data_IF_037760429906
#
_entry.id   IF_037760429906
#
_cell.length_a   1.000
_cell.length_b   1.000
_cell.length_c   1.000
_cell.angle_alpha   90.00
_cell.angle_beta   90.00
_cell.angle_gamma   90.00
#
_symmetry.space_group_name_H-M   'P 1'
#
loop_
_entity.id
_entity.type
_entity.pdbx_description
1 polymer ?
#
# COMPACT_ATOMS: atom_id res chain seq x y z
N UNK A 1 -19.56 -11.22 12.04
CA UNK A 1 -19.36 -10.39 11.89
C UNK A 1 -17.96 -10.29 12.56
N UNK A 2 -16.64 -9.86 11.95
CA UNK A 2 -15.70 -9.10 12.79
C UNK A 2 -15.93 -7.42 13.51
N UNK A 3 -15.20 -7.58 14.30
CA UNK A 3 -15.43 -5.75 15.25
C UNK A 3 -14.95 -5.06 13.64
N UNK A 4 -15.68 -3.66 14.01
CA UNK A 4 -15.23 -2.80 12.43
C UNK A 4 -14.22 -2.19 13.29
N UNK A 5 -13.36 -1.65 12.56
CA UNK A 5 -11.91 -1.06 12.71
C UNK A 5 -12.45 0.60 12.61
N UNK A 6 -11.87 1.16 13.86
CA UNK A 6 -12.08 2.58 13.56
C UNK A 6 -10.98 2.99 13.03
N UNK A 7 -10.65 3.91 11.59
CA UNK A 7 -9.66 4.28 11.36
C UNK A 7 -8.99 5.80 12.45
N UNK A 8 -8.84 6.13 13.75
CA UNK A 8 -9.05 6.96 14.67
C UNK A 8 -8.16 6.21 15.29
N UNK A 9 -8.63 5.23 15.90
CA UNK A 9 -8.20 4.07 16.93
C UNK A 9 -6.92 3.68 16.05
N UNK A 10 -6.64 2.91 14.76
CA UNK A 10 -5.97 2.29 13.87
C UNK A 10 -4.48 3.38 14.19
N UNK A 11 -5.05 4.60 13.71
CA UNK A 11 -3.80 5.41 13.40
C UNK A 11 -3.10 5.98 15.03
N UNK A 12 -4.16 5.61 16.22
CA UNK A 12 -3.79 6.48 17.75
C UNK A 12 -2.57 5.03 17.89
N UNK A 13 -3.35 3.96 17.74
CA UNK A 13 -2.62 2.30 17.73
C UNK A 13 -1.19 2.36 17.31
N UNK A 14 -0.87 2.90 15.94
CA UNK A 14 0.14 3.28 15.26
C UNK A 14 1.04 4.04 15.41
N UNK A 15 0.64 5.55 16.35
CA UNK A 15 1.01 6.53 16.47
C UNK A 15 2.78 6.99 17.37
N UNK A 16 2.90 5.57 17.35
CA UNK A 16 4.42 5.35 18.49
C UNK A 16 5.71 4.92 17.21
N UNK A 17 5.48 4.55 15.67
CA UNK A 17 5.57 4.03 14.52
C UNK A 17 5.71 5.63 13.36
N UNK A 18 4.88 6.87 13.68
CA UNK A 18 4.89 7.51 13.02
C UNK A 18 5.08 8.89 12.59
N UNK A 19 5.96 9.48 12.30
CA UNK A 19 6.03 10.98 12.14
C UNK A 19 4.95 11.59 12.42
N UNK A 20 4.98 12.91 12.49
CA UNK A 20 3.75 14.43 12.67
C UNK A 20 3.02 14.56 11.54
N UNK A 21 3.82 14.23 10.24
CA UNK A 21 3.26 14.41 8.81
C UNK A 21 2.46 12.86 8.76
N UNK A 22 2.55 11.91 9.55
CA UNK A 22 2.43 10.74 9.29
C UNK A 22 2.49 9.65 8.33
N UNK A 23 3.62 9.55 8.04
CA UNK A 23 4.46 8.74 7.59
C UNK A 23 5.29 7.78 8.60
N UNK A 24 6.26 6.75 7.63
CA UNK A 24 7.10 5.75 8.93
C UNK A 24 7.76 7.06 9.66
N UNK A 25 8.02 7.09 10.58
CA UNK A 25 8.87 7.58 11.51
C UNK A 25 10.47 7.72 11.81
N UNK A 26 10.99 6.47 10.99
CA UNK A 26 12.31 6.20 11.02
C UNK A 26 12.87 4.57 10.31
N UNK A 27 14.03 4.68 9.85
CA UNK A 27 14.36 3.45 9.51
C UNK A 27 14.26 2.20 10.54
N UNK A 28 13.86 2.20 11.48
CA UNK A 28 14.09 1.46 12.55
C UNK A 28 12.52 0.80 12.79
N UNK A 29 11.68 1.70 12.66
CA UNK A 29 10.54 1.42 12.31
C UNK A 29 9.46 0.52 10.84
N UNK A 30 10.51 0.59 10.18
CA UNK A 30 10.12 0.04 8.87
C UNK A 30 9.56 -1.50 8.79
N UNK A 31 10.28 -2.37 9.79
CA UNK A 31 10.50 -3.79 9.58
C UNK A 31 9.22 -3.79 10.70
N UNK A 32 8.85 -3.02 11.48
CA UNK A 32 7.31 -3.10 12.49
C UNK A 32 6.49 -2.90 11.87
N UNK A 33 6.45 -2.16 11.24
CA UNK A 33 5.16 -1.76 10.10
C UNK A 33 5.35 -2.51 8.89
N UNK A 34 6.17 -2.92 8.14
CA UNK A 34 6.06 -4.30 7.33
C UNK A 34 4.95 -5.70 7.88
N UNK A 35 5.61 -6.02 9.31
CA UNK A 35 5.25 -7.01 9.76
C UNK A 35 3.60 -6.41 10.02
N UNK A 36 3.42 -5.79 11.01
CA UNK A 36 1.52 -5.42 11.17
C UNK A 36 1.27 -5.31 10.04
N UNK A 37 1.64 -4.39 8.76
CA UNK A 37 0.24 -3.96 8.33
C UNK A 37 -0.04 -5.91 6.88
N UNK A 38 1.48 -6.86 7.02
CA UNK A 38 0.65 -7.75 6.32
C UNK A 38 0.11 -8.23 7.24
N UNK A 39 0.36 -8.65 8.56
CA UNK A 39 -0.48 -9.37 9.54
C UNK A 39 -2.28 -8.64 9.43
N UNK A 40 -2.45 -7.55 9.60
CA UNK A 40 -3.21 -6.31 10.27
C UNK A 40 -4.29 -5.78 8.98
N UNK A 41 -4.46 -6.52 7.32
CA UNK A 41 -4.36 -5.38 6.42
C UNK A 41 -5.93 -6.60 5.87
N UNK A 42 -6.18 -7.79 6.69
CA UNK A 42 -7.85 -8.32 5.90
C UNK A 42 -9.11 -6.67 5.65
N UNK A 43 -8.74 -6.15 6.10
CA UNK A 43 -9.90 -4.95 6.26
C UNK A 43 -9.55 -3.89 5.39
N UNK A 44 -10.85 -3.85 4.74
CA UNK A 44 -10.71 -2.25 3.95
C UNK A 44 -10.22 -0.60 4.38
N UNK A 45 -10.83 -0.66 5.78
CA UNK A 45 -10.00 0.32 6.34
C UNK A 45 -8.61 0.49 6.80
N UNK A 46 -8.12 -0.66 6.96
CA UNK A 46 -6.62 -0.50 7.02
C UNK A 46 -6.05 -0.38 6.14
N UNK A 47 -6.45 -1.42 5.22
CA UNK A 47 -5.60 -1.02 3.63
C UNK A 47 -5.72 1.08 3.23
N UNK A 48 -6.62 1.05 3.02
CA UNK A 48 -6.39 2.68 3.23
C UNK A 48 -5.55 3.67 3.96
N UNK A 49 -6.03 3.21 5.37
CA UNK A 49 -5.15 4.22 6.53
C UNK A 49 -3.29 3.51 6.21
N UNK A 50 -2.91 2.36 5.47
CA UNK A 50 -1.65 2.31 5.34
C UNK A 50 -0.99 2.56 3.73
N UNK A 51 -2.03 2.72 2.87
CA UNK A 51 -1.88 3.40 1.89
C UNK A 51 -1.69 5.03 1.91
N UNK A 52 -2.28 5.54 2.75
CA UNK A 52 -2.27 6.90 3.33
C UNK A 52 -0.45 6.90 4.19
N UNK A 53 -0.17 6.33 4.96
CA UNK A 53 1.00 6.24 5.40
C UNK A 53 2.35 6.25 4.60
N UNK A 54 1.96 5.31 3.94
CA UNK A 54 3.07 5.01 2.92
C UNK A 54 2.66 6.20 1.62
N UNK A 55 2.48 6.96 1.27
CA UNK A 55 2.19 8.08 0.49
C UNK A 55 2.55 9.18 0.80
N UNK A 56 2.56 9.30 2.59
CA UNK A 56 3.37 10.14 3.20
C UNK A 56 4.98 10.04 3.83
N UNK A 57 5.12 8.81 3.42
CA UNK A 57 6.38 8.41 3.57
C UNK A 57 7.37 9.19 3.07
N UNK A 58 8.56 9.36 3.43
CA UNK A 58 9.91 10.14 2.55
C UNK A 58 10.28 8.54 1.82
N UNK A 59 10.91 9.46 0.51
CA UNK A 59 11.15 8.05 -0.63
C UNK A 59 11.80 7.19 -0.32
N UNK A 60 12.88 7.31 0.59
CA UNK A 60 13.83 6.53 1.39
C UNK A 60 13.75 5.51 2.35
N UNK A 61 12.35 5.85 3.15
CA UNK A 61 12.20 4.96 3.70
C UNK A 61 10.65 4.02 2.82
N UNK A 62 9.88 4.30 1.73
CA UNK A 62 9.09 3.37 1.07
C UNK A 62 9.99 2.62 0.03
N UNK A 63 11.21 2.88 -0.33
CA UNK A 63 11.91 2.15 -0.84
C UNK A 63 12.48 1.11 0.01
N UNK A 64 12.70 1.40 1.86
CA UNK A 64 13.16 0.12 2.79
C UNK A 64 12.06 -0.76 2.62
N UNK A 65 11.13 -0.27 2.84
CA UNK A 65 9.38 -0.64 3.43
C UNK A 65 9.66 -2.16 2.18
N UNK A 66 9.35 -1.47 0.87
CA UNK A 66 8.97 -2.58 -0.18
C UNK A 66 9.90 -3.65 -0.91
N UNK A 67 11.37 -3.41 -0.43
CA UNK A 67 12.51 -4.03 -0.27
C UNK A 67 12.26 -4.89 1.15
N UNK A 68 11.76 -4.72 1.94
CA UNK A 68 11.74 -5.79 3.03
C UNK A 68 10.34 -6.76 3.37
N UNK A 69 9.83 -6.29 2.20
CA UNK A 69 8.17 -7.01 2.05
C UNK A 69 7.47 -6.49 1.27
N UNK A 70 6.84 -5.29 1.15
CA UNK A 70 5.72 -4.49 1.15
C UNK A 70 5.23 -4.80 -0.86
N UNK A 71 6.56 -4.86 -1.64
CA UNK A 71 6.01 -5.55 -2.82
C UNK A 71 5.33 -6.26 -2.80
N UNK A 72 5.00 -7.75 -2.25
CA UNK A 72 4.10 -8.70 -2.04
C UNK A 72 2.94 -8.54 -1.54
N UNK A 73 2.57 -7.55 -0.50
CA UNK A 73 1.67 -7.00 0.19
C UNK A 73 1.09 -6.10 -0.69
N UNK A 74 1.61 -5.20 -1.10
CA UNK A 74 1.05 -3.90 -1.68
C UNK A 74 0.35 -4.88 -3.52
N UNK A 75 1.07 -5.83 -3.85
CA UNK A 75 0.94 -6.89 -4.93
C UNK A 75 -0.49 -7.60 -4.23
N UNK A 76 -0.77 -8.01 -3.14
CA UNK A 76 -1.48 -8.58 -3.03
C UNK A 76 -3.31 -7.67 -3.07
N UNK A 77 -3.43 -6.67 -2.09
CA UNK A 77 -3.89 -5.88 -2.27
C UNK A 77 -4.43 -5.29 -3.28
N UNK A 78 -3.80 -5.14 -4.36
CA UNK A 78 -4.57 -4.58 -5.83
C UNK A 78 -4.82 -5.51 -6.51
N UNK A 79 -4.56 -7.19 -6.10
CA UNK A 79 -5.05 -8.49 -7.19
C UNK A 79 -6.73 -8.51 -6.61
N UNK A 80 -6.67 -8.07 -5.09
CA UNK A 80 -7.74 -8.41 -4.29
C UNK A 80 -8.63 -7.20 -4.36
N UNK A 81 -8.40 -6.03 -5.05
CA UNK A 81 -9.13 -4.72 -4.83
C UNK A 81 -9.84 -5.03 -6.26
N UNK A 82 -8.86 -5.47 -7.45
CA UNK A 82 -9.51 -5.95 -8.76
C UNK A 82 -10.28 -7.04 -8.73
N UNK A 83 -10.31 -8.09 -8.21
CA UNK A 83 -10.87 -8.78 -7.80
C UNK A 83 -12.59 -8.65 -7.44
N UNK A 84 -12.24 -7.43 -6.79
CA UNK A 84 -13.40 -7.40 -5.96
C UNK A 84 -14.23 -6.32 -6.55
N UNK A 85 -13.69 -5.84 -7.96
CA UNK A 85 -14.22 -4.47 -8.21
C UNK A 85 -14.15 -2.88 -7.27
N UNK A 86 -12.54 -2.81 -6.09
CA UNK A 86 -13.30 -1.74 -5.46
C UNK A 86 -12.41 -0.70 -6.22
N UNK A 87 -12.75 -0.12 -7.42
CA UNK A 87 -11.80 0.90 -7.86
C UNK A 87 -10.96 1.88 -7.59
N UNK A 88 -12.02 2.41 -6.03
CA UNK A 88 -11.23 3.89 -5.47
C UNK A 88 -9.95 3.35 -5.05
N UNK A 89 -9.37 1.90 -4.06
CA UNK A 89 -8.71 1.51 -3.56
C UNK A 89 -7.65 1.00 -4.68
N UNK A 90 -7.68 0.19 -5.75
CA UNK A 90 -6.99 0.27 -7.01
C UNK A 90 -6.05 1.75 -7.31
N UNK A 91 -6.75 2.64 -7.57
CA UNK A 91 -6.37 4.24 -7.95
C UNK A 91 -5.07 4.54 -6.73
N UNK A 92 -6.12 4.47 -5.58
CA UNK A 92 -5.24 4.76 -4.39
C UNK A 92 -3.83 4.11 -4.17
N UNK A 93 -3.35 2.63 -4.52
CA UNK A 93 -2.48 1.88 -4.73
C UNK A 93 -1.49 2.06 -5.81
N UNK A 94 -2.36 2.56 -6.65
CA UNK A 94 -1.68 3.00 -8.44
C UNK A 94 -0.72 3.90 -8.02
N UNK A 95 -1.88 5.31 -7.63
CA UNK A 95 -1.07 6.47 -7.09
C UNK A 95 0.08 6.61 -6.47
N UNK A 96 0.35 5.36 -4.77
CA UNK A 96 1.40 4.87 -4.41
C UNK A 96 2.81 4.51 -5.57
N UNK A 97 2.30 3.50 -6.11
CA UNK A 97 3.04 3.09 -6.81
C UNK A 97 3.77 3.89 -8.44
N UNK A 98 3.18 5.08 -8.57
CA UNK A 98 3.95 6.09 -9.18
C UNK A 98 4.33 6.80 -8.53
N UNK A 99 4.55 7.35 -7.14
CA UNK A 99 5.39 7.73 -6.34
C UNK A 99 6.51 7.34 -5.38
N UNK A 100 6.68 5.49 -5.95
CA UNK A 100 7.77 4.72 -5.17
C UNK A 100 8.58 4.54 -5.99
N UNK A 101 9.66 4.66 -6.08
CA UNK A 101 11.10 4.36 -6.43
C UNK A 101 11.06 2.89 -6.98
N UNK A 102 10.91 2.34 -8.36
CA UNK A 102 10.92 1.41 -8.86
C UNK A 102 12.40 0.86 -9.80
N UNK A 103 12.78 0.13 -9.31
CA UNK A 103 14.08 -0.38 -10.28
C UNK A 103 13.42 -1.85 -11.43
N UNK A 104 14.44 -2.03 -11.79
CA UNK A 104 14.11 -3.01 -13.31
C UNK A 104 14.06 -4.60 -12.59
N UNK A 105 14.90 -4.83 -11.48
CA UNK A 105 15.01 -6.06 -10.96
C UNK A 105 13.56 -6.06 -10.09
N UNK A 106 12.88 -5.42 -9.88
CA UNK A 106 11.79 -5.29 -8.55
C UNK A 106 10.11 -5.34 -9.71
N UNK A 107 10.56 -5.27 -10.57
CA UNK A 107 9.49 -5.24 -11.82
C UNK A 107 9.56 -6.84 -11.93
N UNK A 108 10.41 -7.62 -11.86
CA UNK A 108 10.96 -8.98 -12.54
C UNK A 108 10.01 -9.65 -11.07
N UNK A 109 10.37 -9.00 -9.80
CA UNK A 109 10.33 -9.98 -8.57
C UNK A 109 8.68 -11.14 -8.77
N UNK A 110 7.63 -10.05 -9.19
CA UNK A 110 6.18 -10.05 -9.19
C UNK A 110 5.69 -9.91 -9.96
N UNK A 111 4.01 -10.03 -10.16
CA UNK A 111 3.55 -10.19 -11.14
C UNK A 111 2.83 -8.85 -11.08
N UNK A 112 2.95 -7.55 -10.24
CA UNK A 112 2.90 -5.99 -10.98
C UNK A 112 2.12 -5.76 -11.95
N UNK A 113 3.50 -5.90 -12.34
CA UNK A 113 3.75 -4.76 -13.88
C UNK A 113 2.85 -5.44 -14.84
N UNK A 114 2.65 -6.89 -14.62
CA UNK A 114 1.36 -7.13 -15.38
C UNK A 114 -0.14 -6.96 -15.31
N UNK A 115 -0.82 -6.93 -14.04
CA UNK A 115 -1.89 -6.26 -13.60
C UNK A 115 -1.85 -5.05 -13.95
N UNK A 116 -0.82 -4.09 -13.72
CA UNK A 116 -0.83 -2.84 -14.04
C UNK A 116 -1.04 -2.45 -16.05
N UNK A 117 -0.34 -3.54 -16.59
CA UNK A 117 -0.53 -3.33 -17.64
C UNK A 117 -1.59 -4.09 -18.44
N UNK A 118 -2.46 -4.50 -17.59
CA UNK A 118 -4.07 -5.13 -17.98
C UNK A 118 -4.93 -4.09 -17.52
N UNK A 119 -4.81 -3.53 -16.57
CA UNK A 119 -5.56 -2.36 -16.40
C UNK A 119 -5.27 -1.15 -17.21
N UNK A 120 -3.88 -0.83 -16.95
CA UNK A 120 -3.97 0.28 -18.73
C UNK A 120 -5.01 0.18 -19.80
N UNK A 121 -5.32 -1.03 -19.99
CA UNK A 121 -5.85 -1.32 -21.61
C UNK A 121 -7.47 -1.42 -21.40
N UNK A 122 -8.15 -1.42 -19.50
CA UNK A 122 -9.19 -0.89 -19.63
C UNK A 122 -10.03 0.01 -19.93
N UNK A 123 -10.98 0.06 -21.07
CA UNK A 123 -11.86 0.96 -21.34
C UNK A 123 -13.14 1.50 -20.64
N UNK A 124 -13.38 0.78 -19.42
CA UNK A 124 -14.96 0.72 -18.97
C UNK A 124 -14.26 1.27 -17.39
N UNK A 125 -13.10 1.85 -17.06
CA UNK A 125 -12.70 2.59 -16.10
C UNK A 125 -12.48 3.79 -15.87
N UNK A 126 -14.01 4.82 -14.89
CA UNK A 126 -13.88 6.16 -14.93
C UNK A 126 -12.66 6.88 -14.66
N UNK A 127 -11.59 7.22 -15.88
CA UNK A 127 -10.58 8.44 -15.36
C UNK A 127 -9.57 7.30 -16.04
N UNK A 128 -8.82 7.79 -17.20
CA UNK A 128 -8.11 6.81 -17.61
C UNK A 128 -6.73 7.40 -17.10
N UNK A 129 -5.67 6.06 -16.59
CA UNK A 129 -4.74 5.77 -16.01
C UNK A 129 -3.51 6.66 -17.03
#
# INVERSE_FOLDING_TARGET
MGPRIDPLQLLKCLSVLLSPDGGILSRDEVPRLVNLMTKFSKKLVSKCVYVLIMKNTETSLVDMFMAEGGWALIQNWLQDAVQTGNWDLVKEILGLLLITPVDVERLKMNCLPKVIKSLSRREDLPGKF
#
